data_IF_644363586926
#
_entry.id   IF_644363586926
#
_cell.length_a   1.000
_cell.length_b   1.000
_cell.length_c   1.000
_cell.angle_alpha   90.00
_cell.angle_beta   90.00
_cell.angle_gamma   90.00
#
_symmetry.space_group_name_H-M   'P 1'
#
loop_
_entity.id
_entity.type
_entity.pdbx_description
1 polymer ?
#
# COMPACT_ATOMS: atom_id res chain seq x y z
N UNK A 1 -1.86 35.00 24.04
CA UNK A 1 -3.45 33.79 23.71
C UNK A 1 -2.61 32.94 23.18
N UNK A 2 -2.32 31.81 23.50
CA UNK A 2 -1.41 30.26 22.88
C UNK A 2 -2.57 29.97 21.42
N UNK A 3 -2.05 30.27 20.42
CA UNK A 3 -2.66 29.93 18.82
C UNK A 3 -3.27 28.64 18.98
N UNK A 4 -4.03 28.20 17.95
CA UNK A 4 -5.49 27.15 18.18
C UNK A 4 -4.08 26.12 18.08
N UNK A 5 -3.15 26.29 17.18
CA UNK A 5 -2.50 24.69 17.24
C UNK A 5 -1.65 24.43 18.49
N UNK A 6 -0.84 25.38 18.89
CA UNK A 6 -0.38 25.12 20.08
C UNK A 6 -1.63 24.35 21.48
N UNK A 7 -2.89 24.96 21.37
CA UNK A 7 -4.02 24.16 21.91
C UNK A 7 -4.01 23.03 21.38
N UNK A 8 -4.14 23.05 19.98
CA UNK A 8 -4.36 21.44 19.82
C UNK A 8 -3.28 20.47 20.24
N UNK A 9 -1.92 21.15 20.39
CA UNK A 9 -1.04 20.09 20.21
C UNK A 9 -1.20 19.53 22.04
N UNK A 10 -1.48 21.25 22.75
CA UNK A 10 -1.78 20.63 24.87
C UNK A 10 -2.74 19.75 24.63
N UNK A 11 -4.28 19.64 23.89
CA UNK A 11 -5.34 18.85 24.47
C UNK A 11 -4.90 17.70 23.63
N UNK A 12 -4.35 17.24 22.66
CA UNK A 12 -4.01 16.13 21.86
C UNK A 12 -2.67 15.64 23.21
N UNK A 13 -2.32 15.81 23.91
CA UNK A 13 -1.29 15.31 25.12
C UNK A 13 -2.03 14.81 26.73
N UNK A 14 -2.90 16.06 26.66
CA UNK A 14 -4.46 15.33 27.93
C UNK A 14 -5.12 14.41 27.28
N UNK A 15 -5.21 14.32 26.07
CA UNK A 15 -5.98 13.20 25.79
C UNK A 15 -7.60 13.45 25.59
N UNK A 16 -8.44 12.32 26.02
CA UNK A 16 -10.01 12.10 25.52
C UNK A 16 -10.86 12.40 26.67
N UNK A 17 -9.81 12.64 28.19
CA UNK A 17 -10.68 13.41 28.99
C UNK A 17 -10.46 15.01 29.00
N UNK A 18 -9.94 15.28 28.57
CA UNK A 18 -9.84 17.19 28.10
C UNK A 18 -10.98 17.58 27.89
N UNK A 19 -11.16 18.66 28.30
CA UNK A 19 -12.50 19.58 27.88
C UNK A 19 -12.54 20.31 26.38
N UNK A 20 -12.72 19.45 25.47
CA UNK A 20 -12.77 19.93 23.69
C UNK A 20 -13.71 20.70 23.53
N UNK A 21 -14.92 21.31 24.51
CA UNK A 21 -16.06 21.99 23.96
C UNK A 21 -15.53 23.45 23.57
N UNK A 22 -14.35 24.29 23.74
CA UNK A 22 -13.93 24.99 23.03
C UNK A 22 -13.30 24.73 22.18
N UNK A 23 -12.72 23.69 21.79
CA UNK A 23 -11.82 23.69 20.64
C UNK A 23 -12.90 23.06 19.02
N UNK A 24 -13.66 21.60 19.36
CA UNK A 24 -13.78 21.13 18.58
C UNK A 24 -15.54 21.34 18.29
N UNK A 25 -15.92 21.39 17.13
CA UNK A 25 -17.37 22.35 16.76
C UNK A 25 -18.28 21.06 17.30
N UNK A 26 -19.93 21.06 17.79
CA UNK A 26 -20.69 19.91 17.72
C UNK A 26 -20.84 18.99 16.99
N UNK A 27 -20.83 19.45 15.91
CA UNK A 27 -21.28 18.52 14.52
C UNK A 27 -19.69 18.45 13.74
N UNK A 28 -18.80 18.74 14.17
CA UNK A 28 -17.29 18.33 13.65
C UNK A 28 -17.92 16.79 13.08
N UNK A 29 -16.79 16.94 12.00
CA UNK A 29 -16.27 15.83 11.52
C UNK A 29 -15.24 14.83 11.39
N UNK A 30 -15.19 13.38 11.42
CA UNK A 30 -13.47 12.59 11.27
C UNK A 30 -13.85 11.67 9.96
N UNK A 31 -12.66 11.93 9.52
CA UNK A 31 -12.20 11.28 7.82
C UNK A 31 -11.04 10.66 8.37
N UNK A 32 -10.73 8.94 8.41
CA UNK A 32 -10.25 8.43 7.91
C UNK A 32 -10.31 7.54 6.23
N UNK A 33 -9.38 6.87 5.85
CA UNK A 33 -9.85 5.72 4.76
C UNK A 33 -10.28 4.30 5.27
N UNK A 34 -11.35 4.75 6.39
CA UNK A 34 -11.87 3.48 6.63
C UNK A 34 -13.11 4.45 6.93
N UNK A 35 -13.74 4.69 7.03
CA UNK A 35 -15.29 5.64 7.91
C UNK A 35 -15.12 7.19 8.04
N UNK A 36 -15.94 7.79 7.65
CA UNK A 36 -16.40 9.04 8.42
C UNK A 36 -17.54 8.76 9.94
N UNK A 37 -17.06 9.82 10.91
CA UNK A 37 -18.04 9.87 11.58
C UNK A 37 -17.91 11.65 12.17
N UNK A 38 -19.94 11.17 12.83
CA UNK A 38 -20.18 12.80 12.69
C UNK A 38 -20.62 13.60 14.09
N UNK A 39 -20.03 14.00 14.53
CA UNK A 39 -20.08 14.49 16.64
C UNK A 39 -19.38 14.35 17.04
N UNK A 40 -18.65 15.61 17.57
CA UNK A 40 -17.83 15.97 18.78
C UNK A 40 -17.46 14.71 19.78
N UNK A 41 -18.03 14.04 20.68
CA UNK A 41 -18.15 13.02 21.02
C UNK A 41 -17.25 11.54 20.56
N UNK A 42 -18.27 11.25 19.50
CA UNK A 42 -17.74 10.26 18.60
C UNK A 42 -16.30 10.60 17.37
N UNK A 43 -15.86 12.06 17.57
CA UNK A 43 -14.85 12.23 16.77
C UNK A 43 -13.45 11.98 17.61
N UNK A 44 -13.73 12.38 18.72
CA UNK A 44 -12.89 12.18 20.22
C UNK A 44 -12.54 10.98 20.43
N UNK A 45 -13.84 10.23 20.68
CA UNK A 45 -13.42 8.88 20.81
C UNK A 45 -12.72 8.20 19.48
N UNK A 46 -13.04 8.79 18.84
CA UNK A 46 -12.63 7.94 17.45
C UNK A 46 -10.91 8.05 17.38
N UNK A 47 -10.51 9.32 17.59
CA UNK A 47 -9.33 10.10 17.35
C UNK A 47 -8.31 9.59 18.32
N UNK A 48 -8.70 9.02 19.82
CA UNK A 48 -8.24 8.80 20.82
C UNK A 48 -7.77 6.88 20.96
N UNK A 49 -8.96 6.40 19.73
CA UNK A 49 -9.08 4.84 20.35
C UNK A 49 -7.89 4.32 19.53
N UNK A 50 -7.08 4.94 18.64
CA UNK A 50 -6.05 4.20 17.48
C UNK A 50 -4.31 4.58 18.22
N UNK A 51 -4.27 5.97 19.15
CA UNK A 51 -3.12 5.97 18.70
C UNK A 51 -2.55 6.82 20.49
N UNK A 52 -1.73 6.40 21.20
CA UNK A 52 -1.08 7.17 22.48
C UNK A 52 -0.90 8.03 22.06
N UNK A 53 -1.43 9.56 21.72
CA UNK A 53 -1.13 10.61 21.39
C UNK A 53 -0.35 11.51 22.29
N UNK A 54 0.07 10.80 23.52
CA UNK A 54 0.82 11.79 24.90
C UNK A 54 1.79 11.63 24.52
N UNK A 55 2.83 10.94 23.46
CA UNK A 55 3.84 10.52 23.57
C UNK A 55 4.67 10.66 22.61
N UNK A 56 3.70 11.51 21.37
CA UNK A 56 4.31 12.11 20.53
C UNK A 56 5.00 13.33 20.23
N UNK A 57 6.20 13.56 19.76
CA UNK A 57 6.66 14.66 19.41
C UNK A 57 5.62 15.55 17.98
N UNK A 58 4.69 16.43 18.32
CA UNK A 58 4.33 16.98 17.26
C UNK A 58 4.85 18.16 16.18
N UNK A 59 5.01 18.67 15.13
CA UNK A 59 5.19 19.31 14.31
C UNK A 59 3.98 20.26 13.94
N UNK A 60 3.99 21.08 13.44
CA UNK A 60 2.84 22.33 12.70
C UNK A 60 3.54 22.50 10.79
N UNK A 61 3.12 21.76 10.28
CA UNK A 61 3.10 21.84 8.68
C UNK A 61 2.63 22.84 8.31
N UNK A 62 3.66 23.79 7.02
CA UNK A 62 2.82 24.74 6.36
C UNK A 62 1.97 24.46 5.57
N UNK A 63 0.65 24.74 5.37
CA UNK A 63 -0.12 24.61 4.15
C UNK A 63 0.16 25.34 3.36
N UNK A 64 0.57 24.63 1.90
CA UNK A 64 0.69 25.43 0.72
C UNK A 64 -0.81 25.35 -0.20
N UNK A 65 -0.93 26.87 -0.29
CA UNK A 65 -2.50 26.60 -0.91
C UNK A 65 -3.28 27.97 -0.22
N UNK A 66 -4.19 27.94 -1.09
CA UNK A 66 -5.22 28.96 -0.07
C UNK A 66 -6.11 28.58 1.20
N UNK A 67 -5.91 27.50 1.46
CA UNK A 67 -6.65 26.83 2.32
C UNK A 67 -5.99 27.44 4.02
N UNK A 68 -6.57 28.33 4.27
CA UNK A 68 -6.02 29.07 5.81
C UNK A 68 -6.70 29.06 6.51
N UNK A 69 -7.67 27.91 6.17
CA UNK A 69 -8.70 27.51 7.70
C UNK A 69 -8.17 25.97 7.75
N UNK A 70 -6.87 26.04 7.50
CA UNK A 70 -6.79 24.38 7.87
C UNK A 70 -5.52 24.19 8.73
N UNK A 71 -5.32 23.59 9.95
CA UNK A 71 -3.88 23.38 11.09
C UNK A 71 -3.80 21.84 10.36
N UNK A 72 -2.42 21.89 9.87
CA UNK A 72 -1.81 20.05 9.55
C UNK A 72 -0.85 20.01 10.56
N UNK A 73 -1.02 19.15 11.65
CA UNK A 73 -0.03 18.63 12.61
C UNK A 73 0.82 17.21 11.84
N UNK A 74 1.65 17.36 12.56
CA UNK A 74 2.21 15.78 11.88
C UNK A 74 2.90 15.30 12.99
N UNK A 75 2.08 14.04 14.04
CA UNK A 75 2.80 13.25 15.21
C UNK A 75 3.61 12.08 14.74
N UNK A 76 4.75 11.97 15.19
CA UNK A 76 5.73 11.12 14.86
C UNK A 76 6.17 10.55 16.26
N UNK A 77 6.58 9.46 16.63
CA UNK A 77 6.96 8.78 17.67
C UNK A 77 8.37 9.85 18.15
N UNK A 78 9.37 9.47 19.74
CA UNK A 78 10.47 10.54 19.89
C UNK A 78 11.49 9.18 19.23
N UNK A 79 12.41 10.26 19.08
CA UNK A 79 14.28 9.66 18.46
C UNK A 79 13.91 8.19 18.89
N UNK A 80 13.92 7.09 18.22
CA UNK A 80 14.19 5.35 18.94
C UNK A 80 13.08 4.82 19.65
N UNK A 81 12.16 5.57 19.81
CA UNK A 81 10.75 5.31 20.29
C UNK A 81 9.97 4.30 19.05
N UNK A 82 9.14 3.39 19.38
CA UNK A 82 7.88 2.31 18.75
C UNK A 82 6.94 3.38 18.37
N UNK A 83 6.69 3.24 17.13
CA UNK A 83 5.59 3.80 16.49
C UNK A 83 5.46 4.33 15.41
N UNK A 84 4.33 5.17 14.81
CA UNK A 84 3.76 5.43 13.58
C UNK A 84 3.94 6.68 13.88
N UNK A 85 4.56 7.33 12.50
CA UNK A 85 4.19 9.01 12.07
C UNK A 85 2.93 9.01 11.32
N UNK A 86 1.90 9.79 11.63
CA UNK A 86 1.12 9.97 11.09
C UNK A 86 0.91 12.03 11.20
N UNK A 87 0.00 12.26 10.00
CA UNK A 87 -0.55 13.89 10.45
C UNK A 87 -2.69 13.91 10.16
N UNK A 88 -2.83 14.59 11.44
CA UNK A 88 -4.05 15.15 11.59
C UNK A 88 -3.69 16.70 11.00
N UNK A 89 -5.32 16.41 9.70
CA UNK A 89 -5.60 17.77 9.11
C UNK A 89 -6.79 17.98 9.71
N UNK A 90 -6.59 19.46 10.59
CA UNK A 90 -8.09 20.06 10.95
C UNK A 90 -8.16 21.14 10.15
N UNK A 91 -10.12 20.98 9.64
CA UNK A 91 -10.58 22.33 9.37
C UNK A 91 -10.83 22.96 10.02
N UNK A 92 -10.76 24.40 10.01
CA UNK A 92 -11.20 25.25 10.73
C UNK A 92 -12.23 25.98 10.33
N UNK A 93 -13.31 26.77 11.09
CA UNK A 93 -14.20 27.82 11.38
C UNK A 93 -13.84 28.98 12.64
N UNK A 94 -12.79 30.06 12.06
CA UNK A 94 -12.90 30.55 13.62
C UNK A 94 -11.27 30.17 14.27
N UNK A 95 -11.95 30.01 15.16
CA UNK A 95 -11.24 29.17 16.61
C UNK A 95 -12.11 27.47 16.61
N UNK A 96 -12.83 27.30 15.95
CA UNK A 96 -13.53 25.66 16.26
C UNK A 96 -13.16 24.69 14.99
N UNK A 97 -12.65 23.83 15.31
CA UNK A 97 -12.33 22.65 14.57
C UNK A 97 -13.99 22.26 14.07
N UNK A 98 -14.11 21.87 12.67
CA UNK A 98 -15.49 21.71 12.13
C UNK A 98 -14.95 20.19 11.49
N UNK A 99 -13.73 19.59 11.25
CA UNK A 99 -13.37 18.63 10.80
C UNK A 99 -11.85 18.18 11.06
N UNK A 100 -11.65 17.08 11.05
CA UNK A 100 -10.49 16.11 10.98
C UNK A 100 -10.46 15.18 10.34
N UNK A 101 -8.98 15.43 9.60
CA UNK A 101 -9.12 13.99 8.67
C UNK A 101 -7.62 13.41 9.58
N UNK A 102 -7.49 12.10 9.26
CA UNK A 102 -6.53 11.46 9.38
C UNK A 102 -5.65 10.91 8.98
N UNK A 103 -4.41 10.66 8.57
CA UNK A 103 -3.44 9.70 7.46
C UNK A 103 -2.20 9.16 8.05
N UNK A 104 -2.16 8.13 8.35
CA UNK A 104 -1.09 7.40 8.52
C UNK A 104 0.09 7.11 7.23
N UNK A 105 1.09 7.83 7.86
CA UNK A 105 2.50 7.16 7.16
C UNK A 105 3.52 6.46 7.65
N UNK A 106 3.92 5.59 6.58
CA UNK A 106 4.97 4.11 7.04
C UNK A 106 3.63 2.95 7.37
N UNK A 107 4.00 2.05 6.59
CA UNK A 107 3.61 0.93 7.36
C UNK A 107 4.22 0.57 8.62
N UNK A 108 2.96 -0.01 9.20
CA UNK A 108 3.88 -0.40 10.87
C UNK A 108 5.54 -1.44 10.47
N UNK A 109 6.31 -1.53 11.17
CA UNK A 109 7.19 -2.26 10.87
C UNK A 109 6.98 -3.84 11.17
N UNK A 110 6.69 -3.89 9.89
CA UNK A 110 6.26 -4.95 9.57
C UNK A 110 7.76 -5.93 9.62
N UNK A 111 7.70 -6.95 11.06
CA UNK A 111 9.17 -7.46 10.84
C UNK A 111 8.95 -8.58 9.77
N UNK A 112 10.42 -8.00 8.58
CA UNK A 112 11.01 -8.74 7.65
C UNK A 112 11.15 -10.70 8.38
N UNK A 113 10.31 -11.29 7.12
CA UNK A 113 9.96 -13.24 6.98
C UNK A 113 10.90 -13.24 6.01
N UNK A 114 11.31 -14.73 5.99
CA UNK A 114 11.81 -15.36 4.51
C UNK A 114 11.19 -15.09 3.80
N UNK A 115 11.31 -14.74 2.26
CA UNK A 115 10.69 -15.44 1.27
C UNK A 115 10.09 -16.76 1.37
N UNK A 116 8.92 -16.28 1.25
CA UNK A 116 8.08 -17.83 1.47
C UNK A 116 6.32 -17.04 1.01
N UNK A 117 5.60 -17.10 0.48
CA UNK A 117 4.62 -16.98 0.07
C UNK A 117 3.92 -17.99 0.89
N UNK A 118 2.59 -17.86 1.79
CA UNK A 118 2.06 -18.63 2.04
C UNK A 118 0.40 -19.34 0.92
N UNK A 119 -0.26 -19.83 1.42
CA UNK A 119 -1.29 -20.59 0.35
C UNK A 119 -2.44 -19.51 0.14
N UNK A 120 -2.57 -18.31 0.98
CA UNK A 120 -3.72 -17.48 0.99
C UNK A 120 -2.92 -16.41 -0.06
N UNK A 121 -1.38 -16.20 0.11
CA UNK A 121 -1.17 -14.60 -0.72
C UNK A 121 -0.98 -15.53 -1.95
N UNK A 122 -0.64 -16.56 -2.03
CA UNK A 122 -0.48 -17.47 -3.63
C UNK A 122 -1.76 -17.63 -4.57
N UNK A 123 -2.99 -18.09 -3.71
CA UNK A 123 -4.31 -18.08 -3.83
C UNK A 123 -4.78 -16.81 -4.33
N UNK A 124 -4.65 -15.29 -3.90
CA UNK A 124 -5.01 -13.78 -4.54
C UNK A 124 -4.45 -13.79 -5.29
N UNK A 125 -3.15 -13.98 -5.68
CA UNK A 125 -2.04 -13.39 -7.07
C UNK A 125 -2.73 -14.26 -8.12
N UNK A 126 -2.53 -15.59 -8.01
CA UNK A 126 -3.53 -17.06 -8.91
C UNK A 126 -4.77 -16.50 -9.51
N UNK A 127 -5.73 -15.62 -8.55
CA UNK A 127 -7.30 -15.26 -8.75
C UNK A 127 -7.08 -13.88 -9.07
N UNK A 128 -5.90 -13.00 -9.31
CA UNK A 128 -5.88 -11.59 -9.50
C UNK A 128 -6.72 -11.38 -11.02
N UNK A 129 -6.70 -11.98 -12.39
CA UNK A 129 -7.65 -11.70 -13.47
C UNK A 129 -8.88 -11.63 -13.24
N UNK A 130 -8.92 -13.25 -12.76
CA UNK A 130 -10.72 -13.22 -12.53
C UNK A 130 -11.67 -12.65 -11.21
N UNK A 131 -10.59 -12.17 -10.10
CA UNK A 131 -11.12 -11.26 -9.59
C UNK A 131 -11.10 -9.76 -9.92
N UNK A 132 -10.59 -9.40 -11.22
CA UNK A 132 -11.06 -7.91 -11.77
C UNK A 132 -9.98 -7.19 -11.43
N UNK A 133 -8.74 -7.98 -10.74
CA UNK A 133 -7.50 -7.25 -10.19
C UNK A 133 -6.10 -7.59 -10.45
N UNK A 134 -6.18 -7.06 -12.34
CA UNK A 134 -4.70 -8.20 -13.21
C UNK A 134 -3.98 -7.20 -12.16
N UNK A 135 -2.27 -8.12 -12.33
CA UNK A 135 -1.51 -7.33 -11.62
C UNK A 135 -0.52 -6.37 -12.33
N UNK A 136 -0.19 -4.97 -12.39
CA UNK A 136 0.57 -4.15 -13.07
C UNK A 136 2.06 -4.71 -13.18
N UNK A 137 2.96 -5.11 -14.25
CA UNK A 137 4.65 -5.25 -14.03
C UNK A 137 5.22 -3.96 -14.37
N UNK A 138 6.28 -3.43 -14.21
CA UNK A 138 7.09 -2.30 -14.08
C UNK A 138 8.31 -3.29 -14.54
N UNK A 139 8.93 -3.06 -15.77
CA UNK A 139 10.60 -3.30 -16.04
C UNK A 139 11.49 -1.99 -17.05
N UNK A 140 12.76 -1.89 -17.15
CA UNK A 140 13.52 -0.79 -17.63
C UNK A 140 13.93 -1.80 -19.52
N UNK A 141 13.22 -1.12 -20.45
CA UNK A 141 13.69 -0.98 -21.75
C UNK A 141 14.59 -1.17 -22.22
N UNK A 142 15.30 -1.44 -23.24
CA UNK A 142 16.66 -1.30 -23.86
C UNK A 142 17.20 0.30 -24.18
N UNK A 143 16.46 1.40 -24.04
CA UNK A 143 16.80 2.94 -23.84
C UNK A 143 16.61 3.11 -22.10
N UNK A 144 16.83 2.70 -21.37
CA UNK A 144 17.12 2.65 -19.71
C UNK A 144 15.28 3.16 -19.50
N UNK A 145 14.80 3.13 -20.27
CA UNK A 145 13.26 3.50 -20.12
C UNK A 145 12.50 3.09 -19.19
N UNK A 146 11.90 3.35 -18.18
CA UNK A 146 10.40 2.27 -17.43
C UNK A 146 9.37 2.09 -17.68
N UNK A 147 9.16 1.24 -18.16
CA UNK A 147 7.78 0.87 -18.66
C UNK A 147 7.05 -0.02 -17.73
N UNK A 148 5.67 0.39 -17.86
CA UNK A 148 4.49 -0.41 -17.21
C UNK A 148 3.46 -1.17 -18.24
N UNK A 149 2.88 -2.48 -17.93
CA UNK A 149 2.18 -3.06 -18.27
C UNK A 149 1.14 -3.85 -17.65
N UNK A 150 -0.10 -4.35 -18.00
CA UNK A 150 -1.13 -5.10 -16.86
C UNK A 150 -0.80 -6.38 -17.88
N UNK A 151 -0.94 -7.10 -16.79
CA UNK A 151 -0.84 -8.76 -16.86
C UNK A 151 -1.82 -9.41 -16.10
N UNK A 152 -2.28 -10.07 -16.94
CA UNK A 152 -3.49 -10.75 -16.55
C UNK A 152 -3.49 -12.15 -15.82
N UNK A 153 -2.26 -13.00 -16.97
CA UNK A 153 -1.68 -14.26 -16.11
C UNK A 153 -0.40 -14.50 -15.49
N UNK A 154 -0.11 -13.50 -14.76
CA UNK A 154 0.61 -13.84 -13.49
C UNK A 154 -0.10 -14.91 -12.72
N UNK A 155 0.91 -16.06 -12.52
CA UNK A 155 0.31 -17.08 -11.85
C UNK A 155 1.60 -17.56 -10.64
N UNK A 156 1.43 -18.29 -9.75
CA UNK A 156 2.62 -18.40 -8.58
C UNK A 156 3.11 -20.07 -8.88
N UNK A 157 4.74 -20.03 -9.20
CA UNK A 157 5.62 -21.63 -9.49
C UNK A 157 5.55 -22.06 -8.31
N UNK A 158 6.23 -21.15 -7.46
CA UNK A 158 6.45 -21.62 -6.18
C UNK A 158 6.27 -20.64 -4.84
N UNK A 159 6.60 -20.87 -4.03
CA UNK A 159 6.68 -19.93 -2.47
C UNK A 159 7.38 -18.75 -2.76
N UNK A 160 8.37 -18.16 -3.60
CA UNK A 160 9.39 -17.31 -4.36
C UNK A 160 9.01 -16.69 -5.09
N UNK A 161 8.38 -17.43 -6.39
CA UNK A 161 8.69 -17.38 -7.58
C UNK A 161 7.02 -16.61 -8.21
N UNK A 162 7.04 -16.40 -9.29
CA UNK A 162 6.10 -16.29 -10.85
C UNK A 162 6.21 -16.37 -11.30
N UNK A 163 5.34 -16.55 -12.54
CA UNK A 163 5.60 -17.56 -13.92
C UNK A 163 4.19 -16.08 -14.53
N UNK A 164 4.77 -15.77 -15.96
CA UNK A 164 3.87 -15.22 -17.37
C UNK A 164 4.68 -15.47 -18.50
N UNK A 165 3.65 -15.61 -19.22
CA UNK A 165 3.77 -15.56 -20.62
C UNK A 165 3.65 -14.31 -21.23
N UNK A 166 4.79 -13.96 -21.99
CA UNK A 166 5.25 -12.86 -23.32
C UNK A 166 4.77 -13.18 -24.24
N UNK A 167 3.98 -12.56 -24.70
CA UNK A 167 3.96 -12.49 -26.45
C UNK A 167 4.81 -12.03 -26.77
N UNK A 168 5.29 -13.23 -28.33
CA UNK A 168 5.95 -12.91 -29.31
C UNK A 168 6.57 -11.25 -29.62
N UNK A 169 5.29 -10.26 -29.96
CA UNK A 169 5.76 -9.40 -30.23
C UNK A 169 5.71 -8.02 -29.14
N UNK A 170 6.04 -8.54 -27.60
CA UNK A 170 6.28 -7.54 -26.96
C UNK A 170 8.27 -7.56 -26.55
N UNK A 171 8.62 -6.03 -25.95
CA UNK A 171 9.71 -5.78 -26.00
C UNK A 171 10.20 -6.37 -24.44
N UNK A 172 9.36 -7.73 -23.71
CA UNK A 172 10.11 -7.43 -22.33
C UNK A 172 10.85 -8.78 -22.42
N UNK A 173 10.79 -9.57 -23.30
CA UNK A 173 11.79 -10.73 -23.36
C UNK A 173 13.19 -10.21 -23.43
N UNK A 174 13.20 -9.69 -24.59
CA UNK A 174 14.59 -8.38 -24.57
C UNK A 174 14.94 -7.77 -23.64
N UNK A 175 14.24 -7.15 -23.17
CA UNK A 175 14.23 -6.09 -21.86
C UNK A 175 14.71 -6.97 -20.91
N UNK A 176 14.40 -7.99 -20.31
CA UNK A 176 14.92 -8.70 -18.98
C UNK A 176 16.09 -9.13 -19.43
N UNK A 177 15.97 -9.58 -20.29
CA UNK A 177 17.40 -10.72 -20.93
C UNK A 177 18.70 -9.45 -20.19
N UNK A 178 18.50 -7.87 -20.60
CA UNK A 178 19.09 -7.10 -20.41
C UNK A 178 19.15 -6.75 -19.01
N UNK A 179 17.82 -6.37 -18.64
CA UNK A 179 17.87 -5.58 -16.97
C UNK A 179 16.86 -6.98 -16.40
N UNK A 180 17.43 -7.70 -15.82
CA UNK A 180 16.28 -8.25 -15.02
C UNK A 180 15.33 -8.13 -14.39
N UNK A 181 15.88 -6.85 -13.30
CA UNK A 181 15.34 -6.44 -12.45
C UNK A 181 13.90 -5.84 -12.62
N UNK A 182 12.61 -6.01 -11.81
CA UNK A 182 11.10 -5.51 -12.33
C UNK A 182 10.81 -5.60 -10.86
N UNK A 183 9.24 -4.83 -10.83
CA UNK A 183 8.54 -4.82 -10.31
C UNK A 183 7.24 -5.17 -10.40
N UNK A 184 6.40 -5.10 -9.42
CA UNK A 184 5.02 -5.47 -9.42
C UNK A 184 3.94 -5.19 -8.73
N UNK A 185 2.47 -4.75 -9.03
CA UNK A 185 1.79 -4.23 -8.00
C UNK A 185 0.31 -5.24 -8.13
N UNK A 186 0.37 -5.67 -7.38
CA UNK A 186 -1.29 -6.39 -7.23
C UNK A 186 -1.93 -4.95 -6.26
N UNK A 187 -3.10 -4.61 -7.04
CA UNK A 187 -4.31 -4.11 -6.06
C UNK A 187 -5.45 -4.86 -6.08
N UNK A 188 -6.37 -4.35 -5.14
CA UNK A 188 -7.89 -4.89 -5.03
C UNK A 188 -8.29 -3.93 -4.47
N UNK A 189 -8.95 -3.09 -4.98
CA UNK A 189 -9.68 -1.70 -4.29
C UNK A 189 -10.81 -2.18 -3.72
N UNK A 190 -11.74 -3.14 -4.18
CA UNK A 190 -12.55 -3.33 -2.85
C UNK A 190 -12.27 -3.86 -1.57
N UNK A 191 -11.29 -4.51 -1.44
CA UNK A 191 -11.01 -5.42 -0.41
C UNK A 191 -9.62 -4.27 0.48
N UNK A 192 -9.87 -3.38 -0.37
CA UNK A 192 -8.17 -2.68 -0.16
C UNK A 192 -6.67 -2.65 0.26
N UNK A 193 -7.04 -4.28 -0.56
CA UNK A 193 -5.80 -4.82 -0.40
C UNK A 193 -4.56 -4.95 -1.69
N UNK A 194 -3.45 -4.29 -1.20
CA UNK A 194 -2.65 -3.82 -1.66
C UNK A 194 -0.93 -4.56 -1.61
N UNK A 195 -0.24 -4.89 -2.62
CA UNK A 195 0.90 -5.88 -2.44
C UNK A 195 1.97 -5.01 -3.23
N UNK A 196 3.27 -4.73 -3.38
CA UNK A 196 4.64 -4.70 -4.23
C UNK A 196 5.46 -5.72 -3.49
N UNK A 197 5.74 -5.85 -5.05
CA UNK A 197 7.03 -6.83 -4.81
C UNK A 197 7.99 -6.32 -6.26
N UNK A 198 9.21 -7.31 -5.32
CA UNK A 198 10.50 -6.64 -6.29
C UNK A 198 11.07 -8.31 -6.77
N UNK A 199 11.50 -8.01 -8.08
CA UNK A 199 12.58 -9.59 -7.89
C UNK A 199 13.70 -9.55 -9.38
N UNK A 200 13.67 -10.53 -10.05
CA UNK A 200 14.60 -11.06 -10.91
C UNK A 200 13.94 -11.89 -12.07
N UNK A 201 13.48 -11.10 -13.14
CA UNK A 201 13.33 -11.94 -14.64
C UNK A 201 13.82 -12.47 -15.15
N UNK A 202 13.43 -14.01 -15.34
CA UNK A 202 14.81 -14.59 -16.35
C UNK A 202 13.50 -15.70 -17.29
N UNK A 203 14.41 -15.60 -18.65
CA UNK A 203 13.08 -16.49 -19.90
C UNK A 203 13.86 -17.77 -19.46
N UNK A 204 12.06 -18.58 -19.16
CA UNK A 204 12.43 -20.15 -18.99
C UNK A 204 13.04 -20.96 -20.07
N UNK A 205 14.28 -21.60 -20.29
CA UNK A 205 14.74 -22.10 -20.78
C UNK A 205 14.20 -23.67 -21.13
N UNK A 206 13.59 -24.48 -19.87
CA UNK A 206 13.31 -25.88 -19.67
C UNK A 206 11.58 -25.55 -20.23
N UNK A 207 11.47 -26.89 -20.62
CA UNK A 207 10.53 -27.59 -21.46
C UNK A 207 9.05 -27.36 -20.13
N UNK A 208 9.57 -28.09 -19.33
CA UNK A 208 8.56 -28.31 -17.84
C UNK A 208 8.09 -27.23 -17.39
N UNK A 209 9.10 -25.82 -17.26
CA UNK A 209 8.87 -24.81 -16.90
C UNK A 209 7.55 -23.33 -17.66
N UNK A 210 8.19 -24.27 -19.09
CA UNK A 210 7.44 -23.60 -20.46
C UNK A 210 5.80 -23.74 -20.21
N UNK A 211 5.67 -25.13 -20.28
CA UNK A 211 4.71 -26.03 -20.50
C UNK A 211 3.94 -25.50 -19.24
N UNK A 212 4.49 -25.77 -17.84
CA UNK A 212 3.56 -25.44 -16.71
C UNK A 212 2.74 -23.91 -16.98
N UNK A 213 3.58 -23.12 -17.44
CA UNK A 213 2.86 -21.49 -17.19
C UNK A 213 2.22 -21.64 -18.69
N UNK A 214 2.38 -22.17 -19.80
CA UNK A 214 1.45 -21.95 -20.68
C UNK A 214 -0.24 -22.45 -20.07
N UNK A 215 -0.16 -23.93 -19.70
CA UNK A 215 -0.72 -24.42 -19.82
C UNK A 215 -2.00 -23.98 -18.35
N UNK A 216 -1.43 -22.88 -17.82
CA UNK A 216 -1.94 -22.13 -16.27
C UNK A 216 -2.35 -21.20 -16.72
N UNK A 217 -2.63 -20.45 -18.19
CA UNK A 217 -2.77 -19.47 -18.42
C UNK A 217 -4.21 -19.60 -18.83
N UNK A 218 -5.12 -18.20 -18.86
CA UNK A 218 -6.44 -17.95 -18.90
C UNK A 218 -6.52 -18.77 -20.56
N UNK A 219 -7.56 -19.31 -20.84
CA UNK A 219 -8.22 -19.61 -22.39
C UNK A 219 -7.95 -18.42 -23.23
N UNK A 220 -8.58 -17.29 -22.55
CA UNK A 220 -8.78 -16.40 -24.12
C UNK A 220 -7.26 -15.98 -24.09
N UNK A 221 -6.19 -15.71 -23.38
CA UNK A 221 -4.63 -15.51 -23.46
C UNK A 221 -4.01 -16.40 -24.25
N UNK A 222 -3.94 -17.91 -23.99
CA UNK A 222 -3.57 -18.89 -24.74
C UNK A 222 -4.13 -18.86 -26.60
N UNK A 223 -5.50 -17.97 -26.64
CA UNK A 223 -5.99 -18.47 -28.11
C UNK A 223 -5.59 -16.93 -28.51
N UNK A 224 -4.95 -16.19 -28.19
CA UNK A 224 -4.04 -15.06 -28.78
C UNK A 224 -2.89 -15.39 -29.50
N UNK A 225 -2.48 -16.45 -28.48
CA UNK A 225 -0.36 -17.04 -28.86
C UNK A 225 -0.85 -18.53 -28.77
N UNK A 226 -1.89 -19.07 -30.19
CA UNK A 226 -2.04 -20.14 -30.27
C UNK A 226 -0.84 -21.22 -31.49
N UNK A 227 0.19 -20.63 -31.54
CA UNK A 227 1.44 -21.27 -32.27
C UNK A 227 2.38 -21.13 -31.05
N UNK A 228 2.29 -20.83 -30.30
CA UNK A 228 3.09 -20.89 -28.73
C UNK A 228 4.56 -20.33 -29.39
N UNK A 229 4.53 -19.11 -29.64
CA UNK A 229 5.45 -18.16 -30.53
C UNK A 229 6.16 -17.42 -29.23
N UNK A 230 5.14 -16.63 -28.08
CA UNK A 230 5.55 -16.48 -26.87
C UNK A 230 6.96 -17.01 -25.89
N UNK A 231 7.15 -16.41 -24.95
CA UNK A 231 8.06 -16.93 -24.14
C UNK A 231 7.59 -17.03 -22.48
N UNK A 232 7.95 -17.88 -21.91
CA UNK A 232 7.76 -17.98 -20.63
C UNK A 232 9.02 -17.54 -19.88
N UNK A 233 8.28 -16.57 -19.05
CA UNK A 233 9.27 -15.72 -18.22
C UNK A 233 8.89 -15.79 -16.30
N UNK A 234 10.26 -16.51 -16.03
CA UNK A 234 10.23 -16.66 -14.18
C UNK A 234 10.54 -15.32 -13.70
N UNK A 235 9.78 -14.82 -12.84
CA UNK A 235 10.04 -14.11 -11.81
C UNK A 235 10.88 -14.50 -10.49
N UNK A 236 11.76 -14.88 -10.47
CA UNK A 236 12.47 -14.92 -8.67
C UNK A 236 12.43 -13.70 -7.67
N UNK A 237 11.14 -13.61 -6.91
CA UNK A 237 10.94 -12.70 -6.25
C UNK A 237 12.19 -12.31 -4.85
N UNK A 238 12.34 -11.02 -5.03
CA UNK A 238 13.18 -10.66 -3.83
C UNK A 238 13.07 -9.91 -2.42
N UNK A 239 11.66 -9.46 -2.71
CA UNK A 239 11.01 -9.12 -1.80
C UNK A 239 9.21 -9.23 -1.85
N UNK A 240 8.47 -8.78 -1.17
CA UNK A 240 7.00 -8.76 -1.16
C UNK A 240 6.66 -8.40 0.12
N UNK A 241 5.90 -6.75 -0.01
CA UNK A 241 5.55 -6.79 1.00
C UNK A 241 4.11 -5.51 0.97
N UNK A 242 3.17 -5.65 1.90
CA UNK A 242 1.77 -5.34 1.92
C UNK A 242 1.00 -5.74 2.64
N UNK A 243 -0.45 -5.60 2.58
CA UNK A 243 -1.45 -6.13 3.58
C UNK A 243 -2.65 -6.50 2.75
N UNK A 244 -3.50 -7.34 3.22
CA UNK A 244 -4.49 -7.61 2.62
C UNK A 244 -5.95 -7.13 2.75
N UNK A 245 -5.73 -6.19 3.35
CA UNK A 245 -6.69 -4.92 3.60
C UNK A 245 -6.69 -3.76 4.66
N UNK A 246 -7.51 -2.83 5.17
CA UNK A 246 -7.48 -1.99 5.96
C UNK A 246 -8.85 -1.90 7.09
N UNK A 247 -8.53 -2.31 8.06
CA UNK A 247 -9.84 -1.84 9.25
C UNK A 247 -9.40 -0.48 9.88
N UNK A 248 -10.07 0.28 10.51
CA UNK A 248 -10.14 0.83 11.69
C UNK A 248 -9.12 0.99 12.37
N UNK A 249 -8.54 0.03 12.61
CA UNK A 249 -7.25 -0.35 13.75
C UNK A 249 -5.94 -0.44 13.12
N UNK A 250 -5.97 -0.72 11.68
CA UNK A 250 -5.26 -0.91 10.60
C UNK A 250 -4.60 -1.85 9.81
N UNK A 251 -3.65 -2.02 9.06
CA UNK A 251 -3.58 -3.00 7.88
C UNK A 251 -3.77 -4.35 8.77
N UNK A 252 -4.59 -5.17 7.45
CA UNK A 252 -4.97 -6.63 8.02
C UNK A 252 -3.81 -7.21 7.10
N UNK A 253 -3.77 -8.34 7.63
CA UNK A 253 -2.78 -9.28 7.64
C UNK A 253 -0.96 -8.92 6.79
N UNK A 254 -0.81 -7.67 7.35
CA UNK A 254 0.78 -7.32 6.87
C UNK A 254 1.81 -8.20 6.59
N UNK A 255 2.47 -8.10 5.52
CA UNK A 255 3.73 -9.06 5.38
C UNK A 255 4.59 -8.19 4.51
N UNK A 256 5.89 -8.58 5.10
CA UNK A 256 6.93 -8.04 4.43
C UNK A 256 7.79 -9.35 4.41
N UNK A 257 7.97 -9.91 3.00
CA UNK A 257 8.90 -10.99 3.41
C UNK A 257 9.98 -10.64 2.39
N UNK A 258 11.20 -11.05 2.20
CA UNK A 258 12.44 -10.91 1.81
C UNK A 258 13.51 -11.77 1.51
N UNK A 259 13.90 -12.19 0.22
CA UNK A 259 14.91 -12.97 0.36
C UNK A 259 16.10 -13.04 1.00
N UNK A 260 16.25 -13.56 1.69
CA UNK A 260 18.07 -13.53 2.20
C UNK A 260 18.72 -13.93 1.02
N UNK A 261 20.26 -12.73 1.18
CA UNK A 261 21.08 -13.00 -0.14
C UNK A 261 22.06 -13.61 0.51
#
# INVERSE_FOLDING_TARGET
MANLSERLIEYLGQGPAADWTGIIAPDATYDNLAETLTGRDAVIERLFAMTPFATNVWERLEVLGPGRDAIILRGAPPAGGEGRTFVLTFRTKGEMVTAIGQQFFGLPKVVSSAMKMDDALRSRFDRALAQGCPMYLTYVDRAGRPQMSLRGSLLTLGPDSLGMWARAATGIPGAVAENPHVALMYRDPEARATYSLTGRARIATDEATRNRIWDAMPRPEQRHDFAHLGTAIVIDLDKVAGQAGYTATGPVDPVNLVREG
#
